data_IF_464328753826
#
_entry.id   IF_464328753826
#
_cell.length_a   1.000
_cell.length_b   1.000
_cell.length_c   1.000
_cell.angle_alpha   90.00
_cell.angle_beta   90.00
_cell.angle_gamma   90.00
#
_symmetry.space_group_name_H-M   'P 1'
#
loop_
_entity.id
_entity.type
_entity.pdbx_description
1 polymer ?
#
# COMPACT_ATOMS: atom_id res chain seq x y z
N UNK A 1 9.64 13.91 5.92
CA UNK A 1 10.95 14.32 6.67
C UNK A 1 11.13 14.92 7.98
N UNK A 2 10.59 15.63 8.40
CA UNK A 2 11.04 16.21 9.84
C UNK A 2 10.91 15.01 10.70
N UNK A 3 10.08 13.82 10.68
CA UNK A 3 10.09 13.12 11.81
C UNK A 3 11.68 12.21 11.78
N UNK A 4 11.90 12.00 10.33
CA UNK A 4 13.43 10.98 10.35
C UNK A 4 14.29 12.12 10.66
N UNK A 5 14.23 13.01 9.79
CA UNK A 5 15.76 13.75 10.66
C UNK A 5 15.92 14.55 12.16
N UNK A 6 14.55 14.27 12.71
CA UNK A 6 14.66 14.72 14.06
C UNK A 6 15.32 13.61 15.13
N UNK A 7 15.97 12.02 13.84
CA UNK A 7 16.97 11.37 14.67
C UNK A 7 18.07 11.51 14.40
N UNK A 8 18.69 12.44 13.72
CA UNK A 8 19.66 12.39 12.91
C UNK A 8 20.50 11.48 12.25
N UNK A 9 19.63 10.52 11.53
CA UNK A 9 19.72 10.10 10.85
C UNK A 9 19.55 10.71 9.57
N UNK A 10 20.90 10.93 8.31
CA UNK A 10 21.16 11.74 7.27
C UNK A 10 20.42 10.64 6.39
N UNK A 11 18.81 10.95 6.05
CA UNK A 11 18.06 9.78 4.51
C UNK A 11 17.51 10.97 3.46
N UNK A 12 18.37 10.29 2.35
CA UNK A 12 18.04 11.70 0.77
C UNK A 12 16.47 10.77 0.52
N UNK A 13 16.32 11.45 -0.18
CA UNK A 13 14.61 11.17 -0.63
C UNK A 13 14.57 10.30 -1.33
N UNK A 14 15.44 9.20 -1.77
CA UNK A 14 15.94 7.89 -2.87
C UNK A 14 15.74 6.97 -2.19
N UNK A 15 16.08 6.92 -0.64
CA UNK A 15 15.90 5.85 0.09
C UNK A 15 15.14 5.90 0.80
N UNK A 16 13.53 6.61 0.73
CA UNK A 16 12.69 6.74 1.50
C UNK A 16 11.79 5.86 0.24
N UNK A 17 11.55 4.63 0.94
CA UNK A 17 10.77 3.74 0.28
C UNK A 17 9.11 3.75 0.53
N UNK A 18 7.87 4.11 0.06
CA UNK A 18 6.78 4.36 0.06
C UNK A 18 5.83 3.47 -0.72
N UNK A 19 4.38 2.65 -0.40
CA UNK A 19 3.58 2.43 -1.34
C UNK A 19 3.35 2.96 -2.18
N UNK A 20 3.28 5.07 -2.17
CA UNK A 20 3.00 5.70 -3.54
C UNK A 20 4.03 5.69 -4.89
N UNK A 21 5.34 4.79 -4.18
CA UNK A 21 6.25 4.80 -5.15
C UNK A 21 6.07 3.75 -5.72
N UNK A 22 5.49 2.51 -5.76
CA UNK A 22 5.30 1.34 -6.28
C UNK A 22 3.91 1.24 -6.89
N UNK A 23 3.03 2.31 -6.39
CA UNK A 23 2.00 2.71 -7.10
C UNK A 23 2.00 3.39 -8.21
N UNK A 24 3.10 4.05 -8.53
CA UNK A 24 3.62 5.46 -8.98
C UNK A 24 4.15 4.17 -10.69
N UNK A 25 5.05 3.45 -10.06
CA UNK A 25 6.16 2.77 -11.26
C UNK A 25 4.74 1.31 -11.79
N UNK A 26 3.54 1.28 -11.06
CA UNK A 26 2.44 -0.07 -11.61
C UNK A 26 1.30 1.14 -12.52
N UNK A 27 1.50 2.41 -12.60
CA UNK A 27 0.61 2.94 -13.47
C UNK A 27 1.20 3.18 -14.56
N UNK A 28 2.64 3.43 -14.36
CA UNK A 28 3.86 3.90 -15.40
C UNK A 28 3.70 2.53 -16.28
N UNK A 29 4.01 1.52 -15.73
CA UNK A 29 3.97 0.15 -16.48
C UNK A 29 2.97 -0.36 -17.14
N UNK A 30 1.71 -0.18 -16.24
CA UNK A 30 0.68 -0.63 -16.92
C UNK A 30 0.17 0.33 -18.47
N UNK A 31 0.88 1.60 -18.02
CA UNK A 31 0.02 2.59 -19.34
C UNK A 31 -1.13 3.32 -18.79
N UNK A 32 -1.37 2.94 -17.94
CA UNK A 32 -3.04 3.84 -17.55
C UNK A 32 -2.32 5.45 -17.67
N UNK A 33 -3.67 5.97 -18.50
CA UNK A 33 -3.89 7.12 -18.66
C UNK A 33 -4.72 8.20 -17.84
N UNK A 34 -5.58 7.69 -17.24
CA UNK A 34 -6.58 8.04 -16.17
C UNK A 34 -7.11 6.74 -15.12
N UNK A 35 -6.33 7.72 -14.08
CA UNK A 35 -7.12 6.50 -12.71
C UNK A 35 -7.76 7.54 -11.33
N UNK A 36 -8.88 7.19 -11.10
CA UNK A 36 -9.44 7.34 -10.15
C UNK A 36 -8.39 7.40 -8.91
N UNK A 37 -8.00 7.92 -8.38
CA UNK A 37 -7.20 8.20 -7.17
C UNK A 37 -8.08 8.65 -5.62
N UNK A 38 -8.40 7.89 -5.16
CA UNK A 38 -9.17 7.82 -3.79
C UNK A 38 -8.04 8.40 -2.47
N UNK A 39 -7.90 9.61 -2.34
CA UNK A 39 -6.43 10.17 -1.30
C UNK A 39 -7.04 11.09 -0.95
N UNK A 40 -5.53 11.81 0.05
CA UNK A 40 -6.36 13.54 0.31
C UNK A 40 -5.23 14.05 -0.79
N UNK A 41 -5.95 15.49 -0.65
CA UNK A 41 -5.92 16.31 -1.74
C UNK A 41 -3.95 16.74 -1.62
N UNK A 42 -3.66 16.47 -0.27
CA UNK A 42 -2.11 16.52 -0.42
C UNK A 42 -1.55 15.21 -1.41
N UNK A 43 -1.82 14.44 -1.05
CA UNK A 43 -1.18 12.79 -1.80
C UNK A 43 -1.37 12.96 -3.16
N UNK A 44 -2.89 13.31 -3.50
CA UNK A 44 -2.89 13.29 -4.85
C UNK A 44 -2.24 14.82 -5.82
N UNK A 45 -2.00 15.64 -4.72
CA UNK A 45 -0.81 17.19 -5.56
C UNK A 45 0.38 16.44 -5.64
N UNK A 46 1.11 15.47 -4.81
CA UNK A 46 1.84 14.82 -5.02
C UNK A 46 2.51 13.82 -6.09
N UNK A 47 1.20 12.90 -6.16
CA UNK A 47 1.46 12.15 -7.43
C UNK A 47 1.07 12.71 -8.70
N UNK A 48 0.35 13.51 -8.78
CA UNK A 48 0.36 14.61 -9.90
C UNK A 48 1.69 14.89 -10.67
N UNK A 49 1.84 15.49 -9.57
CA UNK A 49 3.70 16.28 -9.92
C UNK A 49 4.43 15.05 -10.41
N UNK A 50 4.50 13.54 -10.01
CA UNK A 50 5.08 12.85 -10.29
C UNK A 50 4.78 12.17 -11.65
N UNK A 51 3.71 12.17 -12.03
CA UNK A 51 2.77 11.93 -12.86
C UNK A 51 2.58 12.51 -13.98
N UNK A 52 3.03 13.64 -14.10
CA UNK A 52 2.91 14.88 -15.11
C UNK A 52 3.30 14.67 -16.06
N UNK A 53 4.86 13.95 -16.64
CA UNK A 53 5.09 13.53 -17.38
C UNK A 53 4.77 12.28 -18.16
N UNK A 54 3.82 11.47 -18.27
CA UNK A 54 3.10 10.58 -18.68
C UNK A 54 1.71 11.28 -18.71
N UNK A 55 1.40 11.96 -18.50
CA UNK A 55 0.03 12.94 -18.84
C UNK A 55 -1.37 12.54 -18.34
N UNK A 56 -1.36 11.27 -16.92
CA UNK A 56 -1.85 10.64 -16.26
C UNK A 56 -2.82 11.76 -15.25
N UNK A 57 -4.50 11.56 -15.78
CA UNK A 57 -5.12 12.55 -15.21
C UNK A 57 -5.47 11.04 -13.61
N UNK A 58 -5.53 12.28 -12.22
CA UNK A 58 -6.12 11.25 -10.80
C UNK A 58 -7.57 12.07 -10.90
N UNK A 59 -7.90 12.74 -11.54
CA UNK A 59 -9.71 12.43 -11.49
C UNK A 59 -10.37 11.68 -11.63
N UNK A 60 -12.20 11.86 -10.88
CA UNK A 60 -13.09 10.99 -11.25
C UNK A 60 -13.57 11.03 -12.19
N UNK A 61 -13.81 10.16 -13.22
CA UNK A 61 -14.03 10.60 -14.94
C UNK A 61 -14.75 8.89 -15.23
N UNK A 62 -15.53 8.63 -15.32
CA UNK A 62 -16.41 7.16 -14.77
C UNK A 62 -16.38 7.01 -16.58
N UNK A 63 -16.23 7.31 -17.60
CA UNK A 63 -16.60 7.44 -19.16
C UNK A 63 -14.38 7.00 -19.07
N UNK A 64 -13.80 7.56 -18.45
CA UNK A 64 -12.41 7.34 -18.76
C UNK A 64 -11.32 6.49 -17.96
N UNK A 65 -11.35 6.52 -16.86
CA UNK A 65 -10.65 5.70 -15.59
C UNK A 65 -10.61 4.15 -16.20
N UNK A 66 -9.67 3.81 -15.77
CA UNK A 66 -9.12 2.04 -16.16
C UNK A 66 -8.34 1.91 -14.39
N UNK A 67 -8.00 2.83 -13.85
CA UNK A 67 -7.49 2.42 -12.20
C UNK A 67 -8.34 2.69 -11.48
N UNK A 68 -8.93 2.01 -10.16
CA UNK A 68 -9.05 2.49 -9.10
C UNK A 68 -7.91 2.60 -8.45
N UNK A 69 -7.27 3.64 -7.65
CA UNK A 69 -6.61 3.64 -6.47
C UNK A 69 -6.72 3.98 -4.94
N UNK A 70 -6.95 3.37 -4.30
CA UNK A 70 -7.27 3.48 -2.58
C UNK A 70 -5.66 3.58 -2.29
N UNK A 71 -5.50 4.82 -1.20
CA UNK A 71 -4.55 5.29 -0.41
C UNK A 71 -5.11 6.14 0.76
N UNK A 72 -4.32 5.98 1.66
CA UNK A 72 -4.24 6.62 2.88
C UNK A 72 -4.81 7.74 2.73
N UNK A 73 -6.37 8.00 3.25
CA UNK A 73 -6.96 9.35 2.71
C UNK A 73 -7.92 9.43 4.17
N UNK A 74 -7.30 10.90 4.86
CA UNK A 74 -7.93 11.23 6.24
C UNK A 74 -9.18 12.11 5.94
N UNK A 75 -9.31 12.52 4.56
CA UNK A 75 -10.55 13.24 4.14
C UNK A 75 -11.48 12.62 3.24
N UNK A 76 -11.25 11.71 3.40
CA UNK A 76 -12.20 10.25 2.76
C UNK A 76 -13.91 10.56 2.83
N UNK A 77 -14.66 10.84 1.83
CA UNK A 77 -15.80 11.08 2.37
C UNK A 77 -17.02 9.96 1.38
N UNK A 78 -18.01 9.90 2.04
CA UNK A 78 -18.85 8.99 1.33
C UNK A 78 -19.15 8.66 -0.34
N UNK A 79 -18.77 10.59 -0.76
CA UNK A 79 -18.98 10.28 -2.09
C UNK A 79 -17.91 9.79 -3.05
N UNK A 80 -16.58 9.75 -2.44
CA UNK A 80 -15.57 9.12 -3.04
C UNK A 80 -15.61 7.74 -3.01
N UNK A 81 -16.12 6.98 -2.12
CA UNK A 81 -16.42 5.50 -1.85
C UNK A 81 -17.87 5.13 -2.98
N UNK A 82 -19.19 6.34 -3.18
CA UNK A 82 -19.72 6.24 -3.93
C UNK A 82 -19.01 5.77 -5.35
N UNK A 83 -18.87 7.00 -5.39
CA UNK A 83 -17.72 6.92 -7.10
C UNK A 83 -17.42 6.08 -7.45
N UNK A 84 -16.19 5.50 -6.31
CA UNK A 84 -15.65 4.14 -6.77
C UNK A 84 -16.27 2.89 -6.95
N UNK A 85 -17.46 2.84 -6.35
CA UNK A 85 -18.40 1.34 -6.24
C UNK A 85 -19.50 1.74 -7.60
N UNK A 86 -19.93 2.80 -7.67
CA UNK A 86 -20.20 3.32 -8.95
C UNK A 86 -19.41 2.43 -10.41
N UNK A 87 -18.35 2.89 -10.42
CA UNK A 87 -17.08 2.92 -11.56
C UNK A 87 -17.27 1.52 -11.25
N UNK A 88 -16.92 0.73 -10.18
CA UNK A 88 -16.93 -0.75 -10.00
C UNK A 88 -18.02 -1.09 -10.66
N UNK A 89 -19.06 -0.84 -10.83
CA UNK A 89 -20.39 -1.54 -10.81
C UNK A 89 -20.75 -1.44 -12.44
N UNK A 90 -20.59 -0.63 -12.78
CA UNK A 90 -20.42 -0.03 -13.98
C UNK A 90 -19.43 -0.97 -15.23
N UNK A 91 -18.42 -1.30 -14.46
CA UNK A 91 -17.39 -1.74 -15.37
C UNK A 91 -17.40 -3.37 -14.93
N UNK A 92 -17.47 -3.60 -14.04
CA UNK A 92 -16.98 -5.22 -13.75
C UNK A 92 -18.13 -6.21 -13.13
N UNK A 93 -19.25 -5.28 -13.32
CA UNK A 93 -20.45 -6.26 -12.32
C UNK A 93 -21.29 -6.79 -13.76
N UNK A 94 -21.92 -8.24 -13.23
CA UNK A 94 -22.65 -8.57 -14.28
C UNK A 94 -23.87 -8.17 -14.38
N UNK A 95 -24.53 -7.98 -15.51
CA UNK A 95 -25.75 -7.36 -15.45
C UNK A 95 -26.91 -8.16 -14.46
N UNK A 96 -27.44 -7.57 -13.84
CA UNK A 96 -28.77 -7.89 -12.76
C UNK A 96 -29.39 -7.20 -12.09
N UNK A 97 -30.49 -7.50 -11.25
CA UNK A 97 -31.32 -6.42 -10.67
C UNK A 97 -30.71 -5.49 -9.87
N UNK A 98 -29.65 -5.54 -9.12
CA UNK A 98 -28.48 -4.63 -8.30
C UNK A 98 -27.40 -3.94 -9.39
N UNK A 99 -27.10 -4.24 -10.64
CA UNK A 99 -26.48 -3.58 -11.76
C UNK A 99 -26.61 -3.47 -12.71
N UNK A 100 -27.58 -2.76 -12.77
CA UNK A 100 -29.12 -2.32 -14.01
C UNK A 100 -28.26 -1.89 -15.40
N UNK A 101 -27.05 -0.98 -14.95
CA UNK A 101 -26.02 -0.89 -15.72
C UNK A 101 -25.11 -1.11 -16.20
N UNK A 102 -24.70 -2.21 -17.58
CA UNK A 102 -23.55 -2.27 -18.08
C UNK A 102 -23.68 -1.25 -19.16
N UNK A 103 -22.39 -0.97 -19.73
CA UNK A 103 -22.07 -0.18 -21.08
C UNK A 103 -21.07 -1.21 -21.50
N UNK A 104 -22.07 -2.30 -22.52
CA UNK A 104 -21.36 -3.54 -23.07
C UNK A 104 -20.18 -3.32 -23.58
N UNK A 105 -19.30 -2.54 -23.77
CA UNK A 105 -18.09 -2.24 -24.54
C UNK A 105 -17.31 -1.67 -23.76
N UNK A 106 -17.21 -1.09 -22.28
CA UNK A 106 -16.20 -0.94 -21.76
C UNK A 106 -15.46 -1.97 -21.02
N UNK A 107 -13.70 -1.78 -21.64
CA UNK A 107 -12.72 -2.61 -20.55
C UNK A 107 -12.97 -2.81 -19.10
N UNK A 108 -13.21 -3.57 -18.14
CA UNK A 108 -12.93 -3.75 -16.90
C UNK A 108 -12.28 -2.52 -16.16
N UNK A 109 -12.34 -2.08 -15.01
CA UNK A 109 -11.68 -1.46 -14.20
C UNK A 109 -10.88 -1.71 -13.44
N UNK A 110 -9.45 -1.78 -13.04
CA UNK A 110 -8.84 -2.56 -12.14
C UNK A 110 -8.86 -1.71 -10.80
N UNK A 111 -8.66 -2.52 -9.75
CA UNK A 111 -8.86 -1.82 -8.03
C UNK A 111 -7.25 -2.33 -7.60
N UNK A 112 -7.20 -1.35 -6.99
CA UNK A 112 -5.51 -1.50 -6.03
C UNK A 112 -5.26 -0.86 -5.46
N UNK A 113 -4.57 -1.08 -3.93
CA UNK A 113 -4.63 -0.35 -2.86
C UNK A 113 -3.15 -0.34 -2.54
N UNK A 114 -2.28 0.77 -1.50
CA UNK A 114 -1.48 1.00 -1.48
C UNK A 114 -0.88 -0.02 -0.03
N UNK A 115 -1.87 -0.47 0.79
CA UNK A 115 -1.13 -1.70 1.73
C UNK A 115 -2.12 -1.83 2.50
N UNK A 116 -2.40 -3.06 3.28
CA UNK A 116 -3.52 -4.03 3.58
C UNK A 116 -3.61 -3.14 5.67
N UNK A 117 -3.10 -2.86 5.23
CA UNK A 117 -3.46 -2.28 7.38
C UNK A 117 -5.03 -1.82 7.65
N UNK A 118 -5.41 -2.73 8.69
CA UNK A 118 -6.56 -2.36 9.06
C UNK A 118 -7.04 -0.86 9.58
N UNK A 119 -5.96 -0.59 10.54
CA UNK A 119 -5.80 0.41 11.59
C UNK A 119 -4.68 1.47 11.60
N UNK A 120 -4.65 2.18 11.93
CA UNK A 120 -3.18 3.20 12.11
C UNK A 120 -3.51 3.56 14.10
N UNK A 121 -2.10 3.58 14.38
CA UNK A 121 -1.72 3.69 15.88
C UNK A 121 -2.20 4.91 15.65
N UNK A 122 -2.61 5.86 16.80
CA UNK A 122 -3.01 7.25 16.56
C UNK A 122 -2.90 7.32 18.80
N UNK A 123 -2.81 8.54 18.87
CA UNK A 123 -3.09 9.06 20.90
C UNK A 123 -4.77 9.13 21.38
N UNK A 124 -5.51 8.78 20.47
CA UNK A 124 -6.80 8.44 20.86
C UNK A 124 -7.33 6.73 20.84
N UNK A 125 -6.30 5.65 20.41
CA UNK A 125 -6.20 4.45 19.85
C UNK A 125 -5.79 4.59 18.66
N UNK A 126 -6.47 2.94 17.94
CA UNK A 126 -6.30 2.90 16.35
C UNK A 126 -7.44 3.34 16.07
N UNK A 127 -7.44 4.13 14.82
CA UNK A 127 -7.87 4.66 13.91
C UNK A 127 -8.28 3.79 12.71
N UNK A 128 -9.21 4.29 11.74
CA UNK A 128 -9.19 3.33 10.46
C UNK A 128 -8.37 3.49 9.75
N UNK A 129 -7.95 2.59 8.57
CA UNK A 129 -7.14 2.26 7.84
C UNK A 129 -7.22 1.56 6.36
N UNK A 130 -6.97 1.81 5.67
CA UNK A 130 -7.15 1.00 4.43
C UNK A 130 -7.52 0.03 4.05
N UNK A 131 -6.96 -1.33 4.97
CA UNK A 131 -7.16 -2.64 5.20
C UNK A 131 -9.08 -2.46 5.67
N UNK A 132 -9.36 -1.84 6.34
CA UNK A 132 -10.43 -1.08 6.72
C UNK A 132 -11.76 -0.72 5.55
N UNK A 133 -11.11 0.09 4.91
CA UNK A 133 -11.51 0.55 3.73
C UNK A 133 -11.89 -0.37 2.47
N UNK A 134 -10.77 -1.60 2.20
CA UNK A 134 -10.92 -2.69 1.53
C UNK A 134 -12.10 -3.73 1.65
N UNK A 135 -12.37 -3.83 3.29
CA UNK A 135 -13.40 -4.98 3.84
C UNK A 135 -14.98 -3.75 3.69
N UNK A 136 -14.81 -3.00 3.49
CA UNK A 136 -15.89 -2.11 3.18
C UNK A 136 -16.40 -2.58 1.97
N UNK A 137 -15.23 -1.93 1.18
CA UNK A 137 -15.76 -2.04 -0.68
C UNK A 137 -15.89 -3.29 -0.89
N UNK A 138 -15.28 -4.86 -0.43
CA UNK A 138 -15.17 -5.95 -1.21
C UNK A 138 -16.81 -6.18 -0.50
N UNK A 139 -17.47 -6.36 1.20
CA UNK A 139 -18.66 -6.34 1.25
C UNK A 139 -19.84 -5.82 0.69
N UNK A 140 -19.82 -4.28 0.65
CA UNK A 140 -20.72 -3.77 0.07
C UNK A 140 -20.74 -4.37 -1.77
N UNK A 141 -20.10 -4.21 -2.54
CA UNK A 141 -20.00 -4.75 -4.18
C UNK A 141 -19.26 -5.73 -4.41
N UNK A 142 -18.59 -6.81 -3.79
CA UNK A 142 -17.40 -7.55 -3.91
C UNK A 142 -15.98 -6.71 -4.42
N UNK A 143 -15.80 -6.18 -3.88
CA UNK A 143 -14.51 -4.84 -5.22
C UNK A 143 -13.15 -5.35 -4.61
N UNK A 144 -12.39 -5.93 -4.47
CA UNK A 144 -11.13 -6.88 -4.06
C UNK A 144 -10.08 -6.06 -4.91
N UNK A 145 -8.62 -5.76 -4.45
CA UNK A 145 -8.08 -4.92 -5.19
C UNK A 145 -7.35 -6.30 -5.66
N UNK A 146 -6.60 -6.48 -7.51
CA UNK A 146 -6.04 -7.08 -7.51
C UNK A 146 -4.55 -7.22 -7.26
N UNK A 147 -3.74 -6.02 -6.55
CA UNK A 147 -2.72 -5.63 -6.71
C UNK A 147 -2.40 -4.66 -4.76
N UNK A 148 -1.69 -4.84 -3.73
CA UNK A 148 -1.29 -4.57 -2.87
C UNK A 148 -0.48 -4.42 -2.62
N UNK A 149 0.11 -2.70 -2.40
CA UNK A 149 1.26 -2.70 -2.71
C UNK A 149 2.61 -2.74 -1.82
N UNK A 150 1.86 -2.47 -0.32
CA UNK A 150 2.94 -2.13 1.01
C UNK A 150 3.07 -4.07 1.24
N UNK A 151 3.82 -3.59 2.55
CA UNK A 151 3.56 -4.96 3.40
C UNK A 151 2.85 -5.83 3.51
N UNK A 152 2.80 -7.21 3.37
CA UNK A 152 3.93 -7.82 3.01
C UNK A 152 4.19 -8.37 1.91
N UNK A 153 4.19 -7.35 0.74
CA UNK A 153 4.20 -7.46 -0.76
C UNK A 153 5.67 -6.67 -0.76
N UNK A 154 6.51 -7.74 -1.66
CA UNK A 154 7.58 -7.99 -1.60
C UNK A 154 8.35 -6.45 -2.85
N UNK A 155 6.94 -5.98 -3.60
CA UNK A 155 6.71 -4.93 -4.72
C UNK A 155 7.39 -3.71 -3.63
N UNK A 156 7.28 -3.47 -2.87
CA UNK A 156 7.67 -2.70 -1.87
C UNK A 156 9.59 -2.33 -1.85
N UNK A 157 10.17 -3.66 -2.01
CA UNK A 157 11.45 -3.59 -1.80
C UNK A 157 12.38 -3.75 -3.43
N UNK A 158 11.37 -3.70 -4.53
CA UNK A 158 12.03 -3.83 -5.75
C UNK A 158 12.74 -2.99 -6.47
N UNK A 159 12.59 -1.66 -6.05
CA UNK A 159 13.67 -0.81 -6.04
C UNK A 159 15.22 -1.01 -5.26
N UNK A 160 15.35 -1.76 -3.84
CA UNK A 160 16.68 -2.27 -3.36
C UNK A 160 16.86 -3.55 -4.31
N UNK A 161 15.93 -4.54 -4.96
CA UNK A 161 16.39 -5.98 -5.21
C UNK A 161 17.23 -5.68 -6.60
N UNK A 162 16.54 -4.01 -7.18
CA UNK A 162 17.38 -4.11 -8.51
C UNK A 162 18.85 -3.95 -8.53
N UNK A 163 19.37 -3.02 -7.31
CA UNK A 163 20.27 -3.07 -6.74
C UNK A 163 21.64 -3.57 -6.07
N UNK A 164 20.51 -4.19 -5.02
CA UNK A 164 21.28 -5.34 -4.21
C UNK A 164 21.06 -6.66 -4.43
N UNK A 165 22.03 -8.00 -4.29
CA UNK A 165 21.81 -9.21 -4.38
C UNK A 165 21.37 -9.13 -2.80
N UNK A 166 19.69 -10.41 -2.48
CA UNK A 166 18.97 -10.59 -1.28
C UNK A 166 20.22 -10.62 -0.06
N UNK A 167 20.75 -11.45 -0.53
CA UNK A 167 21.99 -11.57 0.75
C UNK A 167 23.25 -10.63 1.03
N UNK A 168 23.03 -9.59 0.68
CA UNK A 168 23.07 -7.79 0.93
C UNK A 168 21.98 -7.09 1.80
N UNK A 169 21.20 -7.50 1.39
CA UNK A 169 19.43 -7.08 2.31
C UNK A 169 19.00 -7.64 3.57
N UNK A 170 19.23 -6.42 4.57
CA UNK A 170 17.93 -7.23 5.69
C UNK A 170 16.97 -6.37 6.06
N UNK A 171 15.95 -6.64 6.03
CA UNK A 171 14.81 -6.13 6.70
C UNK A 171 14.84 -5.48 8.03
N UNK A 172 14.74 -4.11 9.04
CA UNK A 172 14.54 -4.19 10.14
C UNK A 172 13.68 -4.00 10.36
N UNK A 173 12.48 -4.36 11.14
CA UNK A 173 11.25 -4.48 12.38
C UNK A 173 10.83 -4.90 13.23
N UNK A 174 9.72 -4.26 13.28
CA UNK A 174 9.18 -5.12 14.73
C UNK A 174 7.59 -5.76 14.84
N UNK A 175 7.27 -6.29 13.37
CA UNK A 175 5.87 -6.89 13.18
C UNK A 175 6.67 -7.90 12.36
N UNK A 176 5.54 -9.00 13.23
CA UNK A 176 6.47 -10.27 12.63
C UNK A 176 5.54 -10.75 11.17
N UNK A 177 3.85 -10.15 10.79
CA UNK A 177 3.16 -10.38 10.31
C UNK A 177 3.31 -9.43 9.07
N UNK A 178 4.09 -8.03 9.23
CA UNK A 178 4.24 -7.33 8.15
C UNK A 178 5.53 -7.31 7.54
N UNK A 179 6.48 -6.88 9.03
CA UNK A 179 7.83 -6.43 8.06
C UNK A 179 8.71 -8.28 8.18
N UNK A 180 8.27 -9.14 9.03
CA UNK A 180 9.13 -10.48 8.77
C UNK A 180 8.69 -10.86 7.45
N UNK A 181 7.02 -11.00 7.08
CA UNK A 181 6.27 -11.35 6.35
C UNK A 181 6.86 -10.90 5.15
N UNK A 182 7.70 -9.55 4.83
CA UNK A 182 7.87 -8.77 3.29
C UNK A 182 9.23 -9.36 3.41
N UNK A 183 10.22 -9.62 4.27
CA UNK A 183 11.95 -10.22 4.51
C UNK A 183 11.13 -11.77 3.66
N UNK A 184 10.63 -12.52 3.97
CA UNK A 184 10.79 -13.82 3.76
C UNK A 184 9.96 -13.88 2.07
N UNK A 185 9.00 -13.17 1.69
CA UNK A 185 8.18 -13.02 0.62
C UNK A 185 9.46 -12.45 -0.14
N UNK A 186 10.36 -12.11 -0.44
CA UNK A 186 11.34 -11.26 -1.00
C UNK A 186 12.63 -12.04 -0.91
N UNK A 187 12.96 -12.77 -0.28
CA UNK A 187 14.13 -14.34 0.00
C UNK A 187 15.45 -13.03 0.80
N UNK A 188 14.93 -12.54 1.67
CA UNK A 188 15.61 -11.87 2.55
C UNK A 188 15.70 -11.92 3.97
N UNK A 189 17.04 -11.61 5.01
CA UNK A 189 17.13 -11.79 6.15
C UNK A 189 16.12 -10.86 6.66
N UNK A 190 15.65 -11.56 8.14
CA UNK A 190 14.97 -10.58 8.94
C UNK A 190 15.33 -10.27 10.13
N UNK A 191 15.79 -8.80 10.89
CA UNK A 191 16.15 -8.31 12.28
C UNK A 191 15.21 -7.91 12.93
N UNK A 192 14.73 -8.51 14.09
CA UNK A 192 13.28 -8.15 14.90
C UNK A 192 13.94 -7.46 16.18
N UNK A 193 13.50 -6.27 16.29
CA UNK A 193 13.51 -5.13 16.79
C UNK A 193 12.37 -5.50 17.83
N UNK A 194 13.03 -5.38 19.69
CA UNK A 194 11.82 -5.26 20.48
C UNK A 194 11.32 -4.36 20.78
N UNK A 195 12.16 -3.41 20.29
CA UNK A 195 11.20 -2.33 20.77
C UNK A 195 10.23 -1.10 20.61
N UNK A 196 8.90 -2.58 19.74
CA UNK A 196 7.81 -2.02 19.38
C UNK A 196 6.79 -3.09 19.22
N UNK A 197 6.53 -3.73 18.23
CA UNK A 197 4.67 -4.76 18.68
C UNK A 197 5.55 -5.86 19.14
N UNK A 198 6.13 -6.28 18.75
CA UNK A 198 7.01 -8.18 18.72
C UNK A 198 7.30 -8.22 20.07
N UNK A 199 7.13 -9.21 20.64
CA UNK A 199 7.12 -9.68 22.28
C UNK A 199 8.32 -10.98 22.19
N UNK A 200 8.69 -10.80 23.42
CA UNK A 200 9.85 -12.35 23.38
C UNK A 200 8.40 -13.55 23.10
N UNK A 201 7.76 -13.21 24.03
CA UNK A 201 6.45 -14.50 23.90
C UNK A 201 5.64 -14.70 22.23
N UNK A 202 5.88 -13.38 21.65
CA UNK A 202 5.23 -13.65 19.98
C UNK A 202 6.50 -14.42 19.51
N UNK A 203 7.45 -14.33 19.61
CA UNK A 203 8.72 -14.75 18.75
C UNK A 203 8.85 -16.51 19.11
N UNK A 204 8.85 -16.73 21.01
CA UNK A 204 8.32 -18.35 21.12
C UNK A 204 7.50 -18.97 20.47
N UNK A 205 6.11 -18.32 20.20
CA UNK A 205 4.65 -18.99 19.56
C UNK A 205 4.74 -18.66 18.04
N UNK A 206 6.13 -18.55 17.63
CA UNK A 206 6.30 -18.40 16.05
C UNK A 206 6.44 -19.09 15.33
N UNK A 207 5.08 -19.86 14.44
CA UNK A 207 5.72 -21.02 13.86
C UNK A 207 6.35 -20.56 12.67
N UNK A 208 6.99 -19.72 11.83
CA UNK A 208 7.38 -19.39 10.65
C UNK A 208 8.91 -20.05 10.76
N UNK A 209 9.52 -19.55 9.99
CA UNK A 209 10.73 -19.10 10.22
C UNK A 209 11.75 -18.24 11.04
N UNK A 210 11.96 -18.36 12.28
CA UNK A 210 12.83 -17.39 13.15
C UNK A 210 14.08 -16.16 12.29
N UNK A 211 13.74 -15.00 12.78
CA UNK A 211 14.45 -13.98 12.43
C UNK A 211 15.67 -14.32 12.37
N UNK A 212 16.50 -13.96 11.58
CA UNK A 212 18.10 -13.95 11.52
C UNK A 212 18.68 -13.41 12.88
N UNK A 213 18.52 -12.29 13.01
CA UNK A 213 18.79 -11.86 14.47
C UNK A 213 17.77 -11.13 15.17
N UNK A 214 17.80 -10.84 16.80
CA UNK A 214 16.49 -10.17 17.55
C UNK A 214 17.66 -9.17 18.24
N UNK A 215 17.10 -8.27 18.76
CA UNK A 215 17.82 -7.08 19.25
C UNK A 215 17.10 -6.36 19.79
N UNK A 216 17.02 -5.74 20.89
CA UNK A 216 16.20 -4.66 21.85
C UNK A 216 15.70 -3.86 21.20
N UNK A 217 16.86 -3.12 20.60
CA UNK A 217 16.30 -1.96 19.58
C UNK A 217 16.98 -1.74 19.01
N UNK A 218 16.71 -0.86 17.80
CA UNK A 218 17.23 -0.67 16.52
C UNK A 218 19.07 0.09 16.07
N UNK A 219 19.39 0.60 17.88
CA UNK A 219 20.60 0.97 17.43
C UNK A 219 21.88 -0.48 17.72
N UNK A 220 21.06 -1.18 18.31
CA UNK A 220 21.75 -2.62 18.65
C UNK A 220 21.97 -3.43 17.17
N UNK A 221 21.64 -2.64 16.10
CA UNK A 221 21.77 -3.53 14.94
C UNK A 221 23.16 -3.51 14.09
N UNK A 222 23.76 -2.53 14.71
CA UNK A 222 25.03 -2.53 14.28
C UNK A 222 25.99 -2.96 14.83
N UNK A 223 25.68 -3.65 16.10
CA UNK A 223 26.91 -4.23 17.10
C UNK A 223 27.12 -5.90 16.82
#
# INVERSE_FOLDING_TARGET
MKKISGAAIPVAPEQILTPLITLESYIREKGYTSVYLISSEKVKAHMAERLADAGVSLDYDPERNELIALTYDKELTYAKLADATGLWNMRNCPPGPMCPVRTRNQTPVDFVATHPDTCCPSERGPIPDIGGMMKFLEITNGMKPSHVFGKPSPTLLAPVLAKFRPEEIAVVGDRLYTDKAIADNAGVDFVCVLSGETTPADLAAYAGTPPAVVVETFDRVAD
#
